data_IF_369921648269
#
_entry.id   IF_369921648269
#
_cell.length_a   1.000
_cell.length_b   1.000
_cell.length_c   1.000
_cell.angle_alpha   90.00
_cell.angle_beta   90.00
_cell.angle_gamma   90.00
#
_symmetry.space_group_name_H-M   'P 1'
#
loop_
_entity.id
_entity.type
_entity.pdbx_description
1 polymer ?
#
# COMPACT_ATOMS: atom_id res chain seq x y z
N UNK A 1 -21.03 -53.85 -53.46
CA UNK A 1 -21.12 -53.60 -52.42
C UNK A 1 -20.04 -54.05 -51.65
N UNK A 2 -19.47 -53.75 -50.94
CA UNK A 2 -18.52 -53.98 -49.80
C UNK A 2 -17.55 -54.74 -50.09
N UNK A 3 -16.00 -54.19 -50.04
CA UNK A 3 -15.17 -54.41 -49.23
C UNK A 3 -14.65 -53.01 -48.50
N UNK A 4 -14.22 -52.79 -46.94
CA UNK A 4 -13.69 -54.36 -45.91
C UNK A 4 -12.14 -53.85 -46.68
N UNK A 5 -11.62 -53.15 -45.91
CA UNK A 5 -10.83 -53.27 -44.49
C UNK A 5 -9.89 -52.97 -44.33
N UNK A 6 -8.87 -52.76 -43.50
CA UNK A 6 -7.46 -52.50 -42.45
C UNK A 6 -6.88 -51.36 -42.46
N UNK A 7 -7.12 -50.36 -41.66
CA UNK A 7 -6.49 -50.70 -40.45
C UNK A 7 -4.59 -50.35 -40.17
N UNK A 8 -4.28 -49.51 -40.51
CA UNK A 8 -2.93 -48.58 -40.08
C UNK A 8 -2.62 -49.07 -38.71
N UNK A 9 -1.89 -49.70 -37.68
CA UNK A 9 -1.61 -49.93 -36.52
C UNK A 9 -0.10 -49.85 -37.15
N UNK A 10 0.77 -49.01 -36.57
CA UNK A 10 1.93 -49.02 -36.08
C UNK A 10 2.42 -47.72 -35.54
N UNK A 11 2.30 -47.39 -34.63
CA UNK A 11 3.28 -46.31 -33.68
C UNK A 11 4.50 -46.78 -33.20
N UNK A 12 5.66 -45.78 -33.69
CA UNK A 12 6.95 -46.54 -33.26
C UNK A 12 6.99 -45.76 -31.82
N UNK A 13 7.84 -46.84 -31.27
CA UNK A 13 8.36 -46.45 -29.67
C UNK A 13 8.56 -45.20 -29.35
N UNK A 14 8.34 -44.67 -27.92
CA UNK A 14 8.90 -43.45 -27.59
C UNK A 14 10.30 -43.67 -26.90
N UNK A 15 11.53 -42.69 -26.81
CA UNK A 15 12.71 -42.79 -26.64
C UNK A 15 13.28 -41.72 -26.55
N UNK A 16 13.32 -40.22 -26.15
CA UNK A 16 13.86 -39.25 -25.85
C UNK A 16 13.82 -39.00 -24.22
N UNK A 17 14.69 -39.76 -23.40
CA UNK A 17 15.85 -39.03 -22.89
C UNK A 17 15.66 -37.95 -22.35
N UNK A 18 15.46 -38.46 -20.96
CA UNK A 18 15.46 -37.06 -19.58
C UNK A 18 16.58 -36.03 -19.84
N UNK A 19 15.59 -34.97 -19.51
CA UNK A 19 16.65 -34.00 -19.74
C UNK A 19 16.92 -34.56 -17.90
N UNK A 20 18.50 -34.21 -17.14
CA UNK A 20 18.38 -34.26 -15.80
C UNK A 20 18.65 -32.80 -15.83
N UNK A 21 17.37 -31.71 -15.86
CA UNK A 21 17.51 -30.38 -15.14
C UNK A 21 18.46 -30.45 -14.02
N UNK A 22 19.76 -30.15 -13.90
CA UNK A 22 20.51 -29.66 -12.83
C UNK A 22 19.56 -28.79 -11.74
N UNK A 23 19.41 -29.24 -10.98
CA UNK A 23 19.14 -28.84 -9.57
C UNK A 23 20.69 -27.70 -9.51
N UNK A 24 20.41 -26.60 -9.62
CA UNK A 24 21.08 -25.42 -9.66
C UNK A 24 21.38 -25.46 -7.95
N UNK A 25 22.86 -25.37 -7.66
CA UNK A 25 22.39 -25.21 -5.91
C UNK A 25 21.74 -24.33 -5.77
N UNK A 26 20.27 -24.50 -5.02
CA UNK A 26 19.66 -23.70 -4.16
C UNK A 26 20.56 -22.52 -3.30
N UNK A 27 20.79 -21.88 -3.32
CA UNK A 27 21.49 -21.46 -1.91
C UNK A 27 20.87 -21.66 -0.38
N UNK A 28 20.93 -22.71 -0.23
CA UNK A 28 21.21 -22.86 1.35
C UNK A 28 21.23 -21.97 2.08
N UNK A 29 20.01 -21.04 2.19
CA UNK A 29 19.60 -19.81 3.14
C UNK A 29 20.65 -19.81 4.28
N UNK A 30 21.56 -19.43 4.64
CA UNK A 30 21.78 -19.18 6.46
C UNK A 30 20.96 -18.30 6.51
N UNK A 31 19.29 -19.18 7.41
CA UNK A 31 18.52 -19.05 7.77
C UNK A 31 18.78 -18.54 9.12
N UNK A 32 19.57 -17.81 9.72
CA UNK A 32 19.90 -18.28 11.58
C UNK A 32 19.31 -18.82 11.91
N UNK A 33 19.51 -20.29 12.77
CA UNK A 33 18.93 -21.09 12.77
C UNK A 33 19.01 -20.63 14.24
N UNK A 34 18.48 -19.97 14.77
CA UNK A 34 18.04 -19.61 16.25
C UNK A 34 17.39 -21.04 16.80
N UNK A 35 17.99 -21.62 17.99
CA UNK A 35 17.68 -22.18 18.93
C UNK A 35 16.78 -21.69 19.96
N UNK A 36 15.48 -22.15 19.52
CA UNK A 36 14.30 -21.30 20.69
C UNK A 36 14.57 -21.78 22.12
N UNK A 37 15.00 -23.34 22.03
CA UNK A 37 14.96 -24.05 23.26
C UNK A 37 16.08 -23.59 23.83
N UNK A 38 17.17 -22.92 23.85
CA UNK A 38 18.19 -22.05 24.83
C UNK A 38 17.74 -20.16 25.11
N UNK A 39 16.84 -20.33 24.57
CA UNK A 39 16.48 -19.04 24.80
C UNK A 39 15.47 -18.72 26.11
N UNK A 40 16.00 -17.40 27.11
CA UNK A 40 15.18 -17.46 28.38
C UNK A 40 13.61 -16.82 27.64
N UNK A 41 13.02 -16.73 28.54
CA UNK A 41 11.54 -16.21 28.28
C UNK A 41 11.55 -14.38 27.82
N UNK A 42 12.12 -13.65 28.35
CA UNK A 42 13.03 -12.84 28.31
C UNK A 42 13.21 -12.57 27.03
N UNK A 43 14.26 -13.42 26.15
CA UNK A 43 14.97 -13.20 25.14
C UNK A 43 14.01 -13.42 24.07
N UNK A 44 12.84 -14.63 24.08
CA UNK A 44 11.92 -15.29 23.37
C UNK A 44 11.20 -14.16 23.08
N UNK A 45 10.52 -13.61 24.25
CA UNK A 45 9.72 -11.87 23.77
C UNK A 45 10.52 -10.56 23.01
N UNK A 46 12.19 -10.41 23.64
CA UNK A 46 12.71 -9.21 22.84
C UNK A 46 12.69 -10.17 21.28
N UNK A 47 12.91 -11.77 21.08
CA UNK A 47 13.31 -11.70 19.17
C UNK A 47 11.55 -11.51 18.49
N UNK A 48 10.53 -11.98 19.56
CA UNK A 48 8.83 -12.01 18.38
C UNK A 48 9.01 -10.41 18.65
N UNK A 49 9.46 -9.72 19.29
CA UNK A 49 9.28 -8.10 18.87
C UNK A 49 10.14 -7.63 17.88
N UNK A 50 11.24 -8.09 17.96
CA UNK A 50 12.36 -7.53 16.61
C UNK A 50 11.40 -8.46 15.02
N UNK A 51 10.70 -9.42 15.62
CA UNK A 51 10.41 -10.51 14.35
C UNK A 51 9.01 -9.23 13.86
N UNK A 52 8.42 -9.01 14.59
CA UNK A 52 7.25 -8.34 14.27
C UNK A 52 8.03 -6.65 13.54
N UNK A 53 8.76 -5.94 14.32
CA UNK A 53 9.20 -5.12 13.63
C UNK A 53 9.85 -5.06 12.36
N UNK A 54 10.35 -6.51 12.26
CA UNK A 54 11.40 -6.51 10.92
C UNK A 54 9.88 -7.25 9.77
N UNK A 55 8.99 -7.66 10.38
CA UNK A 55 7.89 -7.81 9.19
C UNK A 55 7.34 -6.54 8.92
N UNK A 56 6.52 -5.63 9.91
CA UNK A 56 6.34 -4.22 9.94
C UNK A 56 6.88 -3.87 8.58
N UNK A 57 8.42 -3.89 8.77
CA UNK A 57 9.47 -2.38 7.71
C UNK A 57 9.06 -3.41 6.79
N UNK A 58 9.22 -4.58 6.29
CA UNK A 58 9.35 -5.51 5.42
C UNK A 58 8.07 -5.03 4.53
N UNK A 59 6.49 -5.37 5.02
CA UNK A 59 5.71 -4.52 4.84
C UNK A 59 5.58 -3.35 3.96
N UNK A 60 5.96 -2.41 5.18
CA UNK A 60 5.87 -1.07 4.43
C UNK A 60 7.17 -0.15 3.28
N UNK A 61 7.89 -1.55 3.40
CA UNK A 61 9.01 -1.08 1.69
C UNK A 61 8.22 -2.32 0.80
N UNK A 62 7.56 -2.83 0.60
CA UNK A 62 6.66 -3.90 -0.30
C UNK A 62 5.99 -2.82 -0.92
N UNK A 63 4.91 -2.14 0.16
CA UNK A 63 4.08 -1.39 -0.22
C UNK A 63 4.48 -0.17 -0.84
N UNK A 64 5.65 0.60 -0.32
CA UNK A 64 6.39 1.64 -1.04
C UNK A 64 7.17 1.28 -2.85
N UNK A 65 7.13 0.33 -2.43
CA UNK A 65 7.85 -0.41 -3.84
C UNK A 65 6.69 -0.59 -4.79
N UNK A 66 5.56 -1.42 -4.45
CA UNK A 66 4.28 -1.36 -5.37
C UNK A 66 3.91 -0.29 -5.80
N UNK A 67 3.50 1.00 -4.46
CA UNK A 67 3.53 2.50 -4.85
C UNK A 67 4.38 3.02 -5.78
N UNK A 68 5.40 2.76 -6.04
CA UNK A 68 6.38 3.36 -7.00
C UNK A 68 6.52 2.50 -8.14
N UNK A 69 6.58 1.93 -8.38
CA UNK A 69 5.98 1.02 -9.88
C UNK A 69 5.10 1.09 -10.29
N UNK A 70 3.96 1.07 -9.78
CA UNK A 70 2.72 1.78 -10.67
C UNK A 70 2.54 3.44 -10.61
N UNK A 71 3.60 4.13 -9.64
CA UNK A 71 3.55 5.41 -10.35
C UNK A 71 4.45 5.63 -11.69
N UNK A 72 5.35 4.93 -11.51
CA UNK A 72 6.39 4.93 -12.57
C UNK A 72 5.85 4.28 -13.85
N UNK A 73 4.46 3.41 -13.65
CA UNK A 73 3.87 2.65 -15.32
C UNK A 73 2.89 3.93 -15.23
N UNK A 74 2.44 4.79 -14.25
CA UNK A 74 0.98 5.66 -14.40
C UNK A 74 1.91 7.00 -15.23
N UNK A 75 3.22 7.13 -15.02
CA UNK A 75 4.07 7.88 -15.81
C UNK A 75 4.15 7.82 -17.04
N UNK A 76 4.81 6.63 -17.64
CA UNK A 76 4.68 6.07 -18.99
C UNK A 76 3.69 6.60 -19.64
N UNK A 77 2.67 6.43 -19.10
CA UNK A 77 1.01 6.54 -19.83
C UNK A 77 0.42 7.69 -19.79
N UNK A 78 1.37 8.74 -19.56
CA UNK A 78 1.11 10.37 -19.66
C UNK A 78 0.29 10.60 -18.18
N UNK A 79 0.02 9.54 -17.02
CA UNK A 79 -1.01 9.78 -15.91
C UNK A 79 -0.40 9.92 -14.39
N UNK A 80 -0.61 10.60 -13.17
CA UNK A 80 -0.18 10.07 -12.32
C UNK A 80 -0.86 9.06 -11.52
N UNK A 81 -0.44 8.35 -10.41
CA UNK A 81 -0.82 7.48 -9.90
C UNK A 81 -2.09 8.15 -9.11
N UNK A 82 -2.55 9.63 -8.56
CA UNK A 82 -3.41 10.01 -7.98
C UNK A 82 -4.70 9.80 -9.15
N UNK A 83 -4.14 10.01 -10.50
CA UNK A 83 -5.27 10.11 -11.33
C UNK A 83 -5.85 9.16 -11.74
N UNK A 84 -5.07 8.08 -11.58
CA UNK A 84 -5.87 6.25 -11.49
C UNK A 84 -6.70 5.83 -10.55
N UNK A 85 -5.93 6.38 -9.22
CA UNK A 85 -6.61 5.80 -8.38
C UNK A 85 -8.16 6.52 -7.43
N UNK A 86 -8.12 7.65 -7.82
CA UNK A 86 -9.36 8.40 -7.78
C UNK A 86 -9.49 8.99 -6.00
N UNK A 87 -7.95 8.98 -5.72
CA UNK A 87 -7.94 9.33 -4.26
C UNK A 87 -7.19 10.95 -4.34
N UNK A 88 -7.86 11.54 -4.55
CA UNK A 88 -8.19 13.27 -4.35
C UNK A 88 -7.56 13.28 -2.47
N UNK A 89 -6.46 13.62 -2.59
CA UNK A 89 -5.49 14.07 -1.34
C UNK A 89 -5.96 15.83 -1.53
N UNK A 90 -7.35 15.98 -1.23
CA UNK A 90 -7.83 17.28 -0.73
C UNK A 90 -8.47 16.75 0.16
N UNK A 91 -7.79 16.62 1.15
CA UNK A 91 -8.51 16.63 2.41
C UNK A 91 -9.80 17.82 2.37
N UNK A 92 -10.45 17.33 3.23
CA UNK A 92 -11.93 18.48 3.26
C UNK A 92 -11.43 19.44 3.62
N UNK A 93 -11.13 20.71 2.57
CA UNK A 93 -10.61 21.94 2.62
C UNK A 93 -10.88 23.11 4.02
N UNK A 94 -10.05 23.03 4.94
CA UNK A 94 -9.83 23.72 5.92
C UNK A 94 -11.27 24.40 6.35
N UNK A 95 -11.46 24.17 7.57
CA UNK A 95 -12.60 24.70 8.58
C UNK A 95 -12.69 26.63 8.20
N UNK A 96 -13.72 26.58 7.59
CA UNK A 96 -13.81 27.85 7.25
C UNK A 96 -14.87 28.38 7.85
N UNK A 97 -14.46 29.75 8.66
CA UNK A 97 -15.20 30.58 9.75
C UNK A 97 -16.06 31.56 8.74
N UNK A 98 -17.71 31.98 8.78
CA UNK A 98 -18.53 33.06 8.40
C UNK A 98 -18.47 34.06 9.56
N UNK A 99 -18.41 35.22 9.32
CA UNK A 99 -19.38 36.62 10.33
C UNK A 99 -20.13 36.52 10.22
N UNK A 100 -20.76 36.21 11.35
CA UNK A 100 -22.53 36.46 11.80
C UNK A 100 -23.05 37.59 11.46
N UNK A 101 -22.47 38.66 11.51
CA UNK A 101 -22.82 39.68 10.98
C UNK A 101 -22.68 40.19 9.45
N UNK A 102 -21.84 39.78 8.97
CA UNK A 102 -21.30 39.87 7.46
C UNK A 102 -21.30 38.29 6.28
N UNK A 103 -21.96 37.94 6.35
CA UNK A 103 -21.70 36.51 5.58
C UNK A 103 -20.60 36.59 4.49
N UNK A 104 -20.54 37.90 3.68
CA UNK A 104 -19.04 37.73 2.74
C UNK A 104 -17.62 38.12 3.57
N UNK A 105 -17.46 38.53 4.45
CA UNK A 105 -16.14 37.77 5.69
C UNK A 105 -16.37 36.57 6.21
N UNK A 106 -15.63 35.86 5.36
CA UNK A 106 -14.58 34.07 5.56
C UNK A 106 -13.31 34.16 5.90
N UNK A 107 -13.50 33.65 6.69
CA UNK A 107 -11.79 33.19 7.36
C UNK A 107 -11.04 31.65 7.71
N UNK A 108 -10.54 31.03 6.84
CA UNK A 108 -10.14 29.67 6.52
C UNK A 108 -9.52 28.82 7.80
N UNK A 109 -9.66 29.68 9.15
CA UNK A 109 -9.16 29.78 10.45
C UNK A 109 -7.09 29.74 10.47
N UNK A 110 -6.59 30.05 9.65
CA UNK A 110 -5.33 29.83 9.30
C UNK A 110 -4.74 31.90 8.98
N UNK A 111 -3.53 31.88 10.20
CA UNK A 111 -2.89 32.92 10.10
C UNK A 111 -3.62 34.09 10.75
N UNK A 112 -3.25 34.86 10.49
CA UNK A 112 -4.23 36.67 11.40
C UNK A 112 -6.08 36.20 11.46
N UNK A 113 -6.23 36.17 12.59
CA UNK A 113 -7.27 36.46 13.09
C UNK A 113 -8.03 37.90 12.81
N UNK A 114 -9.10 37.71 12.06
CA UNK A 114 -10.01 38.64 11.68
C UNK A 114 -10.78 39.79 12.64
N UNK A 115 -10.85 41.02 13.08
CA UNK A 115 -11.46 41.79 13.82
C UNK A 115 -12.86 40.97 14.18
N UNK A 116 -13.11 40.62 13.07
CA UNK A 116 -14.96 40.38 13.34
C UNK A 116 -14.58 38.98 14.24
N UNK A 117 -13.83 37.82 14.17
CA UNK A 117 -13.64 36.64 14.69
C UNK A 117 -13.71 36.96 16.07
N UNK A 118 -12.32 37.75 16.41
CA UNK A 118 -12.06 38.19 17.76
C UNK A 118 -13.16 38.90 18.33
N UNK A 119 -13.88 39.66 17.85
CA UNK A 119 -15.00 40.36 18.42
C UNK A 119 -15.96 39.41 18.81
N UNK A 120 -16.22 38.29 17.97
CA UNK A 120 -17.36 37.53 17.82
C UNK A 120 -16.97 36.59 19.30
N UNK A 121 -15.93 36.36 19.20
CA UNK A 121 -15.65 35.45 20.47
C UNK A 121 -15.37 36.08 21.35
N UNK A 122 -15.10 37.29 21.94
CA UNK A 122 -15.50 38.68 22.50
C UNK A 122 -17.04 38.54 23.17
N UNK A 123 -17.92 38.64 22.35
CA UNK A 123 -19.22 38.58 22.41
C UNK A 123 -20.12 37.34 23.00
N UNK A 124 -19.03 36.36 23.59
CA UNK A 124 -19.49 34.54 24.18
C UNK A 124 -19.79 33.47 22.97
N UNK A 125 -19.44 33.65 21.29
CA UNK A 125 -19.90 32.73 20.52
C UNK A 125 -18.48 32.15 20.47
N UNK A 126 -18.78 30.97 20.05
CA UNK A 126 -17.77 29.89 19.59
C UNK A 126 -17.35 29.75 18.70
N UNK A 127 -16.20 29.22 18.33
CA UNK A 127 -15.84 29.08 16.89
C UNK A 127 -16.89 28.37 16.00
N UNK A 128 -16.94 27.13 16.62
CA UNK A 128 -18.23 25.85 15.93
C UNK A 128 -19.62 27.02 15.13
N UNK A 129 -19.90 27.95 16.15
CA UNK A 129 -21.11 28.62 15.87
C UNK A 129 -20.87 29.51 14.66
N UNK A 130 -19.46 29.51 14.40
CA UNK A 130 -19.38 30.52 12.94
C UNK A 130 -18.81 29.72 11.67
N UNK A 131 -18.56 28.17 12.29
CA UNK A 131 -18.14 27.36 10.74
C UNK A 131 -19.29 27.16 10.18
N UNK A 132 -18.93 27.31 8.51
CA UNK A 132 -19.50 27.03 7.24
C UNK A 132 -19.12 26.01 6.74
#
# INVERSE_FOLDING_TARGET
MTEGGASAGQTAPGGSSGAPTGQGPVPEEDAAVIDLETLSREELEALQAEVAAAIATLERQRKAQAQAELARRARELGFTLRELTGTSELAPWELRYANPANVNQTWCGRGRKPRWFEKAMAAGRTPEDMLI
#
